data_IF_613723572961
#
_entry.id   IF_613723572961
#
_cell.length_a   1.000
_cell.length_b   1.000
_cell.length_c   1.000
_cell.angle_alpha   90.00
_cell.angle_beta   90.00
_cell.angle_gamma   90.00
#
_symmetry.space_group_name_H-M   'P 1'
#
loop_
_entity.id
_entity.type
_entity.pdbx_description
1 polymer ?
#
# COMPACT_ATOMS: atom_id res chain seq x y z
N UNK A 1 9.98 -46.58 30.36
CA UNK A 1 9.63 -47.40 30.20
C UNK A 1 9.07 -47.52 29.03
N UNK A 2 9.30 -47.37 27.69
CA UNK A 2 9.62 -48.27 26.41
C UNK A 2 10.13 -47.00 25.36
N UNK A 3 10.66 -46.84 24.72
CA UNK A 3 11.69 -47.42 23.84
C UNK A 3 10.95 -48.06 22.86
N UNK A 4 11.22 -47.57 21.63
CA UNK A 4 11.75 -47.75 19.93
C UNK A 4 11.88 -47.03 19.02
N UNK A 5 12.61 -46.40 18.81
CA UNK A 5 14.09 -47.04 17.01
C UNK A 5 13.28 -47.56 16.17
N UNK A 6 13.97 -46.65 15.47
CA UNK A 6 14.35 -46.40 13.74
C UNK A 6 13.42 -46.78 12.92
N UNK A 7 13.96 -46.80 11.41
CA UNK A 7 14.28 -47.12 10.54
C UNK A 7 14.45 -46.30 9.45
N UNK A 8 16.29 -46.32 8.99
CA UNK A 8 16.23 -45.23 8.04
C UNK A 8 16.27 -46.56 6.65
N UNK A 9 15.60 -46.17 5.33
CA UNK A 9 16.03 -46.91 3.99
C UNK A 9 16.57 -46.24 2.98
N UNK A 10 18.08 -46.04 2.70
CA UNK A 10 18.43 -45.99 1.65
C UNK A 10 18.33 -46.66 0.26
N UNK A 11 17.31 -46.00 -0.70
CA UNK A 11 17.96 -46.82 -1.97
C UNK A 11 18.94 -46.19 -2.72
N UNK A 12 19.98 -46.74 -2.99
CA UNK A 12 20.36 -46.12 -4.66
C UNK A 12 20.84 -46.93 -6.03
N UNK A 13 20.16 -46.59 -6.67
CA UNK A 13 20.50 -46.68 -8.30
C UNK A 13 20.78 -46.04 -8.91
N UNK A 14 22.25 -46.63 -9.27
CA UNK A 14 22.55 -46.11 -10.88
C UNK A 14 22.36 -47.16 -11.79
N UNK A 15 22.18 -46.21 -13.16
CA UNK A 15 22.02 -46.29 -14.19
C UNK A 15 22.54 -45.43 -15.37
N UNK A 16 23.73 -45.83 -16.07
CA UNK A 16 24.60 -44.91 -17.16
C UNK A 16 23.63 -45.13 -18.21
N UNK A 17 23.68 -44.14 -19.41
CA UNK A 17 22.83 -44.22 -20.62
C UNK A 17 23.41 -42.96 -21.61
N UNK A 18 24.36 -43.31 -22.26
CA UNK A 18 25.05 -42.61 -23.24
C UNK A 18 23.99 -42.20 -24.22
N UNK A 19 24.28 -40.66 -24.66
CA UNK A 19 24.16 -40.86 -26.65
C UNK A 19 23.59 -39.50 -26.66
N UNK A 20 24.58 -38.73 -27.67
CA UNK A 20 23.91 -37.94 -28.86
C UNK A 20 23.97 -36.42 -28.78
N UNK A 21 25.10 -35.27 -28.64
CA UNK A 21 24.52 -34.65 -30.04
C UNK A 21 24.64 -34.88 -30.86
N UNK A 22 24.31 -33.69 -32.38
CA UNK A 22 24.55 -32.50 -31.95
C UNK A 22 23.39 -31.47 -32.27
N UNK A 23 23.37 -30.42 -31.92
CA UNK A 23 22.39 -29.43 -32.76
C UNK A 23 22.31 -27.68 -32.42
N UNK A 24 24.17 -27.32 -32.47
CA UNK A 24 23.84 -25.54 -32.65
C UNK A 24 22.85 -24.92 -33.34
N UNK A 25 21.96 -24.08 -33.05
CA UNK A 25 21.55 -22.83 -33.15
C UNK A 25 21.83 -21.80 -32.07
N UNK A 26 23.04 -20.59 -32.53
CA UNK A 26 22.91 -19.42 -31.79
C UNK A 26 21.79 -18.60 -32.38
N UNK A 27 20.91 -18.62 -31.30
CA UNK A 27 20.21 -16.62 -31.47
C UNK A 27 20.37 -15.72 -30.28
N UNK A 28 21.53 -15.25 -29.98
CA UNK A 28 21.70 -14.39 -29.03
C UNK A 28 20.39 -13.26 -29.55
N UNK A 29 19.16 -13.30 -28.37
CA UNK A 29 18.92 -12.14 -28.26
C UNK A 29 20.12 -10.88 -27.75
N UNK A 30 20.50 -9.65 -28.29
CA UNK A 30 21.17 -8.68 -27.50
C UNK A 30 20.05 -8.21 -26.87
N UNK A 31 19.84 -8.29 -25.68
CA UNK A 31 19.52 -7.59 -24.84
C UNK A 31 19.91 -6.02 -24.61
N UNK A 32 19.30 -5.53 -25.39
CA UNK A 32 19.83 -3.46 -25.22
C UNK A 32 18.90 -3.29 -23.43
N UNK A 33 20.29 -3.41 -23.21
CA UNK A 33 19.72 -2.65 -21.26
C UNK A 33 20.18 -1.29 -21.60
N UNK A 34 18.93 -0.68 -22.02
CA UNK A 34 19.20 0.97 -21.59
C UNK A 34 19.98 1.03 -20.38
N UNK A 35 20.88 1.69 -19.34
CA UNK A 35 20.58 2.22 -18.31
C UNK A 35 19.58 3.36 -17.82
N UNK A 36 18.79 2.90 -17.03
CA UNK A 36 17.78 3.89 -16.38
C UNK A 36 18.58 4.55 -16.05
N UNK A 37 19.02 5.89 -15.98
CA UNK A 37 19.61 6.66 -15.47
C UNK A 37 18.42 7.22 -14.32
N UNK A 38 18.93 6.77 -13.13
CA UNK A 38 17.73 7.18 -12.21
C UNK A 38 18.32 8.68 -11.49
N UNK A 39 18.06 9.68 -12.67
CA UNK A 39 18.47 10.84 -12.12
C UNK A 39 17.56 11.48 -10.32
N UNK A 40 18.32 11.52 -9.58
CA UNK A 40 17.88 12.00 -8.44
C UNK A 40 16.88 13.29 -8.40
N UNK A 41 16.08 13.25 -8.32
CA UNK A 41 14.84 14.25 -8.12
C UNK A 41 15.54 14.68 -6.97
N UNK A 42 15.97 16.07 -7.29
CA UNK A 42 15.94 17.40 -6.17
C UNK A 42 14.45 17.56 -5.72
N UNK A 43 14.93 17.10 -4.28
CA UNK A 43 13.44 17.19 -3.18
C UNK A 43 13.95 18.64 -3.20
N UNK A 44 12.64 19.54 -4.15
CA UNK A 44 12.62 20.81 -4.15
C UNK A 44 11.85 21.03 -2.03
N UNK A 45 13.01 21.57 -1.40
CA UNK A 45 11.39 21.45 0.02
C UNK A 45 10.61 22.90 -0.13
N UNK A 46 9.64 22.07 -0.29
CA UNK A 46 8.03 22.85 -0.39
C UNK A 46 8.23 23.27 0.82
N UNK A 47 7.92 24.73 0.45
CA UNK A 47 7.24 25.21 1.72
C UNK A 47 6.13 24.61 2.40
N UNK A 48 6.26 24.86 4.25
CA UNK A 48 5.12 23.70 4.29
C UNK A 48 3.93 24.70 3.92
N UNK A 49 3.05 23.49 3.56
CA UNK A 49 1.60 23.65 3.11
C UNK A 49 0.61 23.82 4.63
N UNK A 50 -0.03 24.68 4.59
CA UNK A 50 -0.78 24.36 6.42
C UNK A 50 -1.84 22.88 5.97
N UNK A 51 -1.75 22.40 7.50
CA UNK A 51 -2.38 20.77 7.04
C UNK A 51 -3.75 20.98 6.71
N UNK A 52 -4.85 19.84 6.28
CA UNK A 52 -5.87 20.17 5.70
C UNK A 52 -6.57 20.35 7.13
N UNK A 53 -6.72 19.14 7.73
CA UNK A 53 -7.06 19.03 9.36
C UNK A 53 -6.00 18.19 10.50
N UNK A 54 -6.33 18.66 11.45
CA UNK A 54 -5.90 18.22 12.48
C UNK A 54 -6.81 17.75 13.60
N UNK A 55 -7.05 16.26 14.23
CA UNK A 55 -7.62 15.75 15.29
C UNK A 55 -7.65 14.06 15.52
N UNK A 56 -8.16 13.83 15.87
CA UNK A 56 -8.12 11.87 16.23
C UNK A 56 -8.91 11.46 15.24
N UNK A 57 -8.01 10.27 14.61
CA UNK A 57 -8.08 9.02 13.88
C UNK A 57 -8.35 7.66 14.80
N UNK A 58 -9.09 7.01 14.44
CA UNK A 58 -9.43 5.40 14.65
C UNK A 58 -9.47 4.59 13.73
N UNK A 59 -10.02 3.37 13.59
CA UNK A 59 -9.80 2.75 12.36
C UNK A 59 -10.87 1.58 12.94
N UNK A 60 -11.35 0.93 11.29
CA UNK A 60 -12.10 0.00 11.40
C UNK A 60 -11.71 -1.56 11.68
N UNK A 61 -12.92 -2.19 12.57
CA UNK A 61 -12.76 -3.82 13.08
C UNK A 61 -13.09 -4.22 12.12
N UNK A 62 -12.44 -5.65 12.49
CA UNK A 62 -12.56 -6.88 10.91
C UNK A 62 -13.85 -7.05 10.68
N UNK A 63 -15.01 -6.35 12.04
CA UNK A 63 -16.28 -6.76 11.75
C UNK A 63 -17.31 -5.52 10.06
N UNK A 64 -16.23 -4.94 9.63
CA UNK A 64 -17.04 -3.97 8.42
C UNK A 64 -16.16 -4.76 6.92
N UNK A 65 -15.63 -5.78 7.41
CA UNK A 65 -14.48 -6.57 6.39
C UNK A 65 -15.92 -7.41 5.32
N UNK A 66 -15.67 -6.69 4.03
CA UNK A 66 -16.15 -7.36 3.17
C UNK A 66 -17.98 -6.53 3.01
N UNK A 67 -17.97 -5.40 3.55
CA UNK A 67 -19.66 -4.70 3.81
C UNK A 67 -19.21 -3.35 2.43
N UNK A 68 -19.98 -3.41 2.32
CA UNK A 68 -20.61 -2.08 0.69
C UNK A 68 -19.73 -0.69 1.94
N UNK A 69 -18.75 0.33 1.01
CA UNK A 69 -18.83 1.35 1.78
C UNK A 69 -19.67 2.53 1.01
N UNK A 70 -19.21 3.71 1.05
CA UNK A 70 -20.29 4.67 0.71
C UNK A 70 -19.95 5.21 -0.95
N UNK A 71 -18.99 4.80 -1.41
CA UNK A 71 -18.63 4.83 -2.56
C UNK A 71 -19.10 3.51 -3.80
N UNK A 72 -19.69 2.57 -2.78
CA UNK A 72 -20.17 1.70 -3.18
C UNK A 72 -18.76 0.17 -3.62
N UNK A 73 -18.01 0.88 -2.99
CA UNK A 73 -16.97 -0.60 -3.22
C UNK A 73 -16.61 -1.45 -1.83
N UNK A 74 -16.67 -2.59 -2.22
CA UNK A 74 -16.69 -3.51 -1.17
C UNK A 74 -15.15 -2.78 0.22
N UNK A 75 -15.51 -2.56 1.33
CA UNK A 75 -14.35 -2.51 2.02
C UNK A 75 -13.59 -3.87 2.42
N UNK A 76 -11.93 -3.01 2.13
CA UNK A 76 -11.30 -4.25 1.93
C UNK A 76 -10.13 -3.99 3.44
N UNK A 77 -10.45 -4.75 4.21
CA UNK A 77 -9.09 -3.98 6.20
C UNK A 77 -7.61 -4.01 5.54
N UNK A 78 -7.24 -4.58 4.43
CA UNK A 78 -6.23 -4.66 3.74
C UNK A 78 -5.51 -3.39 3.23
N UNK A 79 -6.16 -2.56 2.49
CA UNK A 79 -6.15 -1.41 1.66
C UNK A 79 -5.72 -0.56 2.43
N UNK A 80 -5.63 0.34 1.51
CA UNK A 80 -4.97 1.73 2.07
C UNK A 80 -6.47 2.84 2.27
N UNK A 81 -7.35 2.60 3.08
CA UNK A 81 -8.37 3.19 2.45
C UNK A 81 -8.78 4.13 3.71
N UNK A 82 -10.29 4.82 4.17
CA UNK A 82 -10.06 5.20 5.22
C UNK A 82 -11.72 5.92 4.43
N UNK A 83 -12.46 6.32 5.73
CA UNK A 83 -13.52 7.04 5.55
C UNK A 83 -13.43 8.39 6.20
N UNK A 84 -13.98 9.60 5.70
CA UNK A 84 -13.95 11.07 6.14
C UNK A 84 -15.32 11.39 6.02
N UNK A 85 -15.80 12.23 6.67
CA UNK A 85 -16.78 12.80 6.76
C UNK A 85 -17.39 14.12 5.53
N UNK A 86 -16.59 14.48 4.89
CA UNK A 86 -16.59 15.96 3.78
C UNK A 86 -15.87 15.50 3.23
N UNK A 87 -14.25 14.98 3.28
CA UNK A 87 -13.86 14.76 1.86
C UNK A 87 -14.46 14.32 0.54
N UNK A 88 -14.14 14.93 -1.06
CA UNK A 88 -14.78 14.06 -1.76
C UNK A 88 -14.21 12.45 -2.15
N UNK A 89 -15.52 11.47 -1.92
CA UNK A 89 -14.67 9.87 -1.96
C UNK A 89 -13.98 10.12 -3.42
N UNK A 90 -13.06 9.18 -3.43
CA UNK A 90 -11.82 9.59 -4.11
C UNK A 90 -10.52 9.88 -3.79
N UNK A 91 -10.56 10.78 -3.04
CA UNK A 91 -9.61 11.54 -2.53
C UNK A 91 -8.73 11.27 -2.16
N UNK A 92 -7.20 11.53 -1.83
CA UNK A 92 -6.42 11.14 -1.88
C UNK A 92 -5.63 11.83 -0.36
N UNK A 93 -4.93 11.29 0.39
CA UNK A 93 -4.82 11.91 2.12
C UNK A 93 -3.31 11.46 2.66
N UNK A 94 -2.72 11.63 2.65
CA UNK A 94 -1.44 12.17 4.01
C UNK A 94 -2.18 11.61 5.15
N UNK A 95 -1.85 10.61 5.85
CA UNK A 95 -2.26 10.86 7.38
C UNK A 95 -1.13 10.63 7.94
N UNK A 96 -0.47 11.80 8.78
CA UNK A 96 0.44 11.21 9.63
C UNK A 96 0.56 11.50 11.12
N UNK A 97 0.74 10.45 11.60
CA UNK A 97 0.66 10.39 13.23
C UNK A 97 1.37 11.38 13.92
N UNK A 98 0.78 11.91 14.96
CA UNK A 98 1.97 13.00 15.40
C UNK A 98 2.43 12.68 16.56
N UNK A 99 1.76 11.66 16.71
CA UNK A 99 2.80 10.89 18.30
C UNK A 99 4.24 10.29 17.30
N UNK A 100 4.19 9.56 16.56
CA UNK A 100 5.64 8.75 16.35
C UNK A 100 6.22 9.35 14.54
N UNK A 101 5.44 10.20 14.07
CA UNK A 101 5.95 11.24 12.89
C UNK A 101 5.58 10.13 11.97
N UNK A 102 5.11 8.59 11.84
CA UNK A 102 4.90 7.96 10.76
C UNK A 102 3.55 8.41 9.58
N UNK A 103 3.67 8.46 8.34
CA UNK A 103 2.81 8.54 7.70
C UNK A 103 2.52 7.50 6.62
N UNK A 104 1.28 7.71 6.35
CA UNK A 104 0.69 6.41 4.91
C UNK A 104 -0.28 7.73 3.84
N UNK A 105 -0.28 7.58 2.84
CA UNK A 105 -1.00 7.66 1.85
C UNK A 105 -2.30 6.86 1.90
N UNK A 106 -3.71 7.46 2.01
CA UNK A 106 -5.14 6.78 1.67
C UNK A 106 -5.55 7.55 0.94
N UNK A 107 -6.54 6.41 0.46
CA UNK A 107 -7.90 6.70 -0.60
C UNK A 107 -9.61 7.11 0.24
N UNK A 108 -9.66 8.32 0.36
CA UNK A 108 -10.78 8.60 1.10
C UNK A 108 -11.75 7.33 0.07
N UNK A 109 -12.87 6.29 0.56
CA UNK A 109 -14.16 5.75 -0.07
C UNK A 109 -15.17 5.62 0.76
N UNK A 110 -15.49 6.49 2.08
CA UNK A 110 -16.33 6.03 2.99
C UNK A 110 -16.60 7.31 3.69
N UNK A 111 -17.74 7.23 4.79
CA UNK A 111 -18.33 8.22 5.34
C UNK A 111 -18.33 8.01 6.59
N UNK A 112 -17.92 9.22 7.11
CA UNK A 112 -17.34 8.64 8.90
C UNK A 112 -16.03 9.13 9.00
N UNK A 113 -16.21 9.61 10.43
CA UNK A 113 -16.14 9.13 11.69
C UNK A 113 -17.69 9.86 11.52
N UNK A 114 -18.71 8.97 12.35
CA UNK A 114 -20.09 9.51 13.15
C UNK A 114 -19.87 9.74 14.60
N UNK A 115 -18.67 9.10 15.00
CA UNK A 115 -18.56 9.58 16.58
C UNK A 115 -17.85 10.88 16.64
N UNK A 116 -18.50 11.91 17.32
CA UNK A 116 -17.71 13.32 17.83
C UNK A 116 -16.53 13.38 18.21
N UNK A 117 -15.53 14.39 17.45
CA UNK A 117 -14.18 14.48 18.00
C UNK A 117 -12.94 13.25 17.10
N UNK A 118 -13.88 12.23 16.63
CA UNK A 118 -12.68 12.27 15.40
C UNK A 118 -13.07 12.55 13.98
N UNK A 119 -12.07 12.76 13.10
CA UNK A 119 -11.90 13.61 12.01
C UNK A 119 -11.95 12.23 10.95
N UNK A 120 -11.02 11.27 11.32
CA UNK A 120 -10.65 10.44 10.07
C UNK A 120 -11.17 8.85 10.72
N UNK A 121 -11.76 8.05 10.26
CA UNK A 121 -11.25 6.25 10.47
C UNK A 121 -10.77 5.67 9.15
N UNK A 122 -9.45 4.74 9.21
CA UNK A 122 -8.58 4.20 8.97
C UNK A 122 -9.41 3.01 8.82
N UNK A 123 -8.42 2.33 7.13
CA UNK A 123 -8.43 1.06 7.47
C UNK A 123 -7.00 0.08 8.30
N UNK A 124 -7.58 -1.13 8.29
CA UNK A 124 -6.25 -1.63 9.63
C UNK A 124 -5.08 -1.88 8.81
N UNK A 125 -4.87 -2.02 7.40
CA UNK A 125 -3.62 -1.58 7.09
C UNK A 125 -3.16 -0.27 7.25
N UNK A 126 -4.45 0.69 7.21
CA UNK A 126 -3.32 2.11 7.66
C UNK A 126 -3.19 2.67 9.07
N UNK A 127 -4.03 1.77 9.62
CA UNK A 127 -3.81 2.31 11.13
C UNK A 127 -2.03 0.98 11.72
N UNK A 128 -2.08 -0.10 10.89
CA UNK A 128 -1.01 -0.60 11.66
C UNK A 128 0.08 -0.17 10.91
N UNK A 129 0.32 0.68 9.39
CA UNK A 129 1.30 1.10 8.97
C UNK A 129 1.61 2.19 9.93
N UNK A 130 0.76 3.60 11.00
CA UNK A 130 0.91 4.36 11.60
C UNK A 130 0.75 4.00 12.57
N UNK A 131 1.36 2.71 13.15
CA UNK A 131 1.69 2.34 14.51
C UNK A 131 0.48 2.56 15.44
N UNK A 132 -0.37 2.51 15.50
CA UNK A 132 -1.45 3.44 16.10
C UNK A 132 -2.59 2.15 16.36
N UNK A 133 -2.28 0.97 15.89
CA UNK A 133 -3.79 0.19 15.76
C UNK A 133 -4.27 -0.81 17.18
N UNK A 134 -2.76 -0.65 18.02
CA UNK A 134 -3.16 -1.23 19.31
C UNK A 134 -3.62 -0.30 20.65
N UNK A 135 -3.33 1.22 20.28
CA UNK A 135 -3.64 2.12 20.93
C UNK A 135 -5.62 2.50 20.58
N UNK A 136 -5.56 1.91 19.35
CA UNK A 136 -6.96 2.41 18.95
C UNK A 136 -7.31 3.98 18.42
N UNK A 137 -6.88 4.76 18.87
CA UNK A 137 -6.88 5.82 18.53
C UNK A 137 -5.33 6.66 18.50
N UNK A 138 -5.66 8.02 17.78
CA UNK A 138 -4.18 8.71 17.11
C UNK A 138 -4.51 9.99 17.01
N UNK A 139 -3.43 11.31 17.62
CA UNK A 139 -3.86 12.13 17.16
C UNK A 139 -3.01 12.37 15.58
N UNK A 140 -3.71 12.50 15.12
CA UNK A 140 -3.27 12.47 13.66
C UNK A 140 -3.16 14.05 12.40
N UNK A 141 -2.65 14.32 11.35
CA UNK A 141 -2.39 15.16 10.83
C UNK A 141 -2.88 14.67 9.56
N UNK A 142 -3.64 15.63 8.58
CA UNK A 142 -4.16 15.45 7.53
C UNK A 142 -3.85 16.19 6.60
N UNK A 143 -2.95 15.99 5.46
CA UNK A 143 -2.67 16.62 4.69
C UNK A 143 -3.24 16.30 2.84
N UNK A 144 -4.34 17.11 2.08
CA UNK A 144 -4.82 17.02 0.54
C UNK A 144 -3.53 16.15 -0.26
N UNK A 145 -3.80 15.33 -1.00
CA UNK A 145 -2.30 15.04 -1.94
C UNK A 145 -3.42 14.69 -3.10
N UNK A 146 -2.79 15.70 -4.13
CA UNK A 146 -3.25 15.50 -5.60
C UNK A 146 -2.23 14.78 -6.57
N UNK A 147 -2.52 13.39 -6.86
CA UNK A 147 -1.68 12.60 -7.79
C UNK A 147 -0.89 12.81 -8.84
N UNK A 148 0.33 12.76 -8.97
CA UNK A 148 0.45 13.06 -10.11
C UNK A 148 0.14 12.71 -11.28
N UNK A 149 -0.82 11.86 -11.73
CA UNK A 149 -1.26 11.63 -12.58
C UNK A 149 -2.71 12.66 -12.97
N UNK A 150 -3.02 13.35 -11.76
CA UNK A 150 -4.21 14.14 -12.15
C UNK A 150 -3.51 15.42 -12.32
N UNK A 151 -2.61 15.35 -12.23
CA UNK A 151 -1.93 16.71 -12.61
C UNK A 151 -1.20 17.03 -14.13
N UNK A 152 -0.67 15.80 -14.85
CA UNK A 152 -0.36 15.49 -15.90
C UNK A 152 -1.62 15.63 -17.29
N UNK A 153 -2.80 15.13 -16.26
CA UNK A 153 -4.37 15.29 -17.56
C UNK A 153 -4.54 16.64 -17.93
N UNK A 154 -3.96 17.81 -16.71
CA UNK A 154 -4.58 19.40 -16.48
C UNK A 154 -3.81 19.95 -17.68
N UNK A 155 -2.95 19.43 -18.43
CA UNK A 155 -1.65 20.36 -18.67
C UNK A 155 -1.81 20.00 -20.58
N UNK A 156 -3.21 19.02 -20.40
CA UNK A 156 -3.54 19.02 -22.45
C UNK A 156 -4.78 19.76 -22.50
N UNK A 157 -5.34 20.80 -21.85
CA UNK A 157 -6.83 21.35 -22.08
C UNK A 157 -6.12 22.96 -23.20
N UNK A 158 -5.25 22.54 -23.97
CA UNK A 158 -4.52 23.75 -24.86
C UNK A 158 -4.50 23.36 -26.24
N UNK A 159 -5.05 22.88 -27.04
CA UNK A 159 -5.67 22.70 -28.48
C UNK A 159 -6.64 23.81 -29.06
N UNK A 160 -5.86 24.68 -30.08
CA UNK A 160 -6.30 25.40 -30.66
C UNK A 160 -7.86 25.36 -31.27
#
# INVERSE_FOLDING_TARGET
>A
MTRFLTQAALVLILASGMGAEPGQRTSDPKAIASPVTVVPAKQAKAKPKKPYQVGKASWYGRYFHGRETASGETYNMYQYTAAHPELPLGSWVKVTNLGNSRSVIVRINDRGPVIPGRIIDLSYASARQLQMHDDGLARVQLDLIEPAWVVADSGLAGFP
#
